data_IF_403083663198
#
_entry.id   IF_403083663198
#
_cell.length_a   1.000
_cell.length_b   1.000
_cell.length_c   1.000
_cell.angle_alpha   90.00
_cell.angle_beta   90.00
_cell.angle_gamma   90.00
#
_symmetry.space_group_name_H-M   'P 1'
#
loop_
_entity.id
_entity.type
_entity.pdbx_description
1 polymer ?
#
# COMPACT_ATOMS: atom_id res chain seq x y z
N UNK A 1 -14.54 37.33 -11.60
CA UNK A 1 -13.56 38.03 -10.87
C UNK A 1 -13.57 38.03 -9.38
N UNK A 2 -13.40 37.43 -8.55
CA UNK A 2 -13.67 37.43 -7.44
C UNK A 2 -12.64 35.72 -7.03
N UNK A 3 -11.63 35.35 -6.06
CA UNK A 3 -10.81 36.81 -5.05
C UNK A 3 -10.20 35.43 -4.46
N UNK A 4 -8.69 36.04 -4.90
CA UNK A 4 -7.66 35.61 -4.04
C UNK A 4 -7.29 35.91 -2.46
N UNK A 5 -7.76 34.48 -1.61
CA UNK A 5 -7.72 34.37 -0.44
C UNK A 5 -5.89 33.00 -0.17
N UNK A 6 -5.46 33.82 0.23
CA UNK A 6 -4.09 33.67 0.94
C UNK A 6 -4.20 33.42 2.40
N UNK A 7 -4.31 32.15 2.50
CA UNK A 7 -4.06 31.80 4.19
C UNK A 7 -2.48 31.48 4.42
N UNK A 8 -1.81 32.10 5.25
CA UNK A 8 -0.49 32.08 5.88
C UNK A 8 -0.06 31.05 6.60
N UNK A 9 0.82 30.79 6.65
CA UNK A 9 1.98 29.68 7.71
C UNK A 9 1.73 30.21 9.13
N UNK A 10 1.34 29.57 10.10
CA UNK A 10 1.58 29.49 11.55
C UNK A 10 3.01 28.46 11.54
N UNK A 11 4.15 29.29 11.94
CA UNK A 11 5.33 28.96 12.72
C UNK A 11 4.81 28.88 13.95
N UNK A 12 4.86 28.51 14.87
CA UNK A 12 4.81 28.62 16.07
C UNK A 12 6.48 29.09 16.33
N UNK A 13 6.00 30.37 16.89
CA UNK A 13 7.17 30.87 17.60
C UNK A 13 7.15 30.85 19.09
N UNK A 14 7.88 30.60 20.15
CA UNK A 14 7.86 30.59 21.14
C UNK A 14 8.21 31.73 21.43
N UNK A 15 7.48 32.89 22.68
CA UNK A 15 8.22 33.50 23.38
C UNK A 15 7.42 33.67 24.30
N UNK A 16 7.59 33.56 26.03
CA UNK A 16 7.22 34.41 27.32
C UNK A 16 6.67 36.00 26.72
N UNK A 17 5.91 35.86 28.01
CA UNK A 17 5.40 36.81 29.05
C UNK A 17 3.71 36.80 29.26
N UNK A 18 4.34 36.84 31.09
CA UNK A 18 2.84 36.75 32.01
C UNK A 18 1.70 37.80 31.67
N UNK A 19 1.27 37.35 32.26
CA UNK A 19 -0.06 38.49 32.58
C UNK A 19 -1.54 37.59 33.15
N UNK A 20 -2.00 37.61 34.14
CA UNK A 20 -3.20 37.10 34.64
C UNK A 20 -4.38 37.51 34.01
N UNK A 21 -5.73 37.33 33.33
CA UNK A 21 -7.01 37.81 34.09
C UNK A 21 -7.85 36.68 33.29
N UNK A 22 -8.62 36.13 34.63
CA UNK A 22 -9.54 35.20 34.22
C UNK A 22 -10.58 35.02 33.42
N UNK A 23 -10.54 34.30 32.59
CA UNK A 23 -11.55 33.75 31.80
C UNK A 23 -11.57 32.69 31.65
N UNK A 24 -13.31 32.19 31.69
CA UNK A 24 -13.41 30.81 31.83
C UNK A 24 -12.98 29.60 30.99
N UNK A 25 -12.10 28.80 31.42
CA UNK A 25 -11.40 28.00 30.36
C UNK A 25 -12.59 26.82 29.83
N UNK A 26 -13.27 27.37 29.16
CA UNK A 26 -13.68 26.20 27.61
C UNK A 26 -12.82 25.57 27.09
N UNK A 27 -12.62 24.63 27.89
CA UNK A 27 -11.17 23.25 27.10
C UNK A 27 -11.77 23.31 25.89
N UNK A 28 -11.20 23.73 24.70
CA UNK A 28 -10.88 23.69 23.81
C UNK A 28 -9.75 22.65 23.95
N UNK A 29 -10.46 21.56 23.68
CA UNK A 29 -9.49 20.15 22.97
C UNK A 29 -8.65 20.81 21.86
N UNK A 30 -7.31 21.34 21.65
CA UNK A 30 -6.72 21.24 20.95
C UNK A 30 -6.65 19.38 20.28
N UNK A 31 -7.01 20.16 18.72
CA UNK A 31 -6.99 18.55 18.00
C UNK A 31 -5.78 18.10 18.05
N UNK A 32 -5.37 17.10 18.69
CA UNK A 32 -3.93 16.39 18.47
C UNK A 32 -3.80 15.78 17.05
N UNK A 33 -2.66 15.64 16.45
CA UNK A 33 -2.23 15.12 15.28
C UNK A 33 -1.19 14.09 15.83
N UNK A 34 -1.19 13.04 14.91
CA UNK A 34 0.17 11.85 14.84
C UNK A 34 0.80 11.98 13.78
N UNK A 35 2.19 11.77 14.23
CA UNK A 35 2.62 11.66 12.74
C UNK A 35 2.84 10.13 12.23
N UNK A 36 2.97 9.57 10.59
CA UNK A 36 2.68 8.19 10.13
C UNK A 36 4.19 8.50 9.10
N UNK A 37 5.32 7.29 9.38
CA UNK A 37 6.32 7.52 7.78
C UNK A 37 5.50 6.12 7.47
N UNK A 38 5.33 6.37 6.01
CA UNK A 38 4.96 5.57 4.82
C UNK A 38 6.44 5.71 4.01
N UNK A 39 7.22 4.74 3.65
CA UNK A 39 8.33 4.99 2.86
C UNK A 39 9.02 6.19 2.94
N UNK A 40 8.90 6.73 2.37
CA UNK A 40 9.87 8.22 2.11
C UNK A 40 8.67 9.45 2.36
N UNK A 41 7.40 9.03 2.52
CA UNK A 41 6.61 10.10 3.30
C UNK A 41 5.82 10.19 4.16
N UNK A 42 6.09 10.96 4.80
CA UNK A 42 5.62 11.26 6.26
C UNK A 42 4.06 11.65 5.95
N UNK A 43 3.39 11.96 6.71
CA UNK A 43 1.40 12.50 7.12
C UNK A 43 1.14 11.68 8.33
N UNK A 44 0.45 13.62 9.17
CA UNK A 44 -0.05 13.64 10.05
C UNK A 44 -1.71 13.20 9.88
N UNK A 45 -2.07 12.10 11.24
CA UNK A 45 -3.35 11.83 10.97
C UNK A 45 -4.06 12.76 12.56
N UNK A 46 -5.51 12.98 12.60
CA UNK A 46 -5.65 13.22 13.42
C UNK A 46 -5.78 12.01 15.13
N UNK A 47 -5.38 11.97 16.10
CA UNK A 47 -5.20 11.19 16.57
C UNK A 47 -6.33 10.48 17.64
N UNK A 48 -7.30 11.44 17.45
CA UNK A 48 -8.84 10.51 17.57
C UNK A 48 -9.57 9.73 16.83
N UNK A 49 -8.84 9.49 15.51
CA UNK A 49 -9.00 8.38 14.69
C UNK A 49 -8.92 6.82 14.92
N UNK A 50 -9.60 6.11 14.97
CA UNK A 50 -9.40 4.91 15.33
C UNK A 50 -8.38 4.06 13.91
N UNK A 51 -7.43 3.52 14.46
CA UNK A 51 -6.83 2.92 13.07
C UNK A 51 -7.04 1.70 13.05
N UNK A 52 -6.72 0.99 11.86
CA UNK A 52 -7.14 -0.66 11.73
C UNK A 52 -5.52 -0.86 11.98
N UNK A 53 -5.84 -2.78 13.30
CA UNK A 53 -4.40 -3.41 13.29
C UNK A 53 -4.06 -4.19 12.17
N UNK A 54 -2.81 -3.94 11.73
CA UNK A 54 -2.12 -4.55 10.86
C UNK A 54 -2.05 -3.87 9.97
N UNK A 55 -1.50 -2.35 9.97
CA UNK A 55 -1.00 -1.12 9.29
C UNK A 55 0.71 -1.79 8.95
N UNK A 56 0.85 -2.12 7.70
CA UNK A 56 1.92 -2.27 6.73
C UNK A 56 3.07 -1.23 6.95
N UNK A 57 4.28 -1.35 6.72
CA UNK A 57 5.02 0.06 6.35
C UNK A 57 4.58 1.03 5.28
N UNK A 58 3.35 0.57 4.46
CA UNK A 58 3.48 0.94 2.92
C UNK A 58 2.32 1.55 2.55
N UNK A 59 0.82 0.78 4.19
CA UNK A 59 -0.29 1.22 4.10
C UNK A 59 -0.98 1.56 4.99
N UNK A 60 -1.59 2.76 5.43
CA UNK A 60 -2.40 3.17 6.67
C UNK A 60 -3.91 3.39 6.39
N UNK A 61 -4.60 2.56 7.43
CA UNK A 61 -6.13 2.54 7.12
C UNK A 61 -6.36 3.60 8.74
N UNK A 62 -7.56 4.49 8.31
CA UNK A 62 -7.81 5.21 9.62
C UNK A 62 -9.65 5.30 9.31
N UNK A 63 -10.32 5.34 10.34
CA UNK A 63 -11.59 5.72 10.68
C UNK A 63 -11.94 6.70 11.38
N UNK A 64 -12.10 7.98 10.71
CA UNK A 64 -12.49 9.37 11.58
C UNK A 64 -13.89 8.99 12.32
N UNK A 65 -14.56 8.50 11.87
CA UNK A 65 -15.76 7.64 12.24
C UNK A 65 -16.21 6.51 12.04
N UNK A 66 -17.89 6.06 12.47
CA UNK A 66 -18.35 4.32 11.59
C UNK A 66 -18.29 4.63 10.19
N UNK A 67 -18.54 5.77 9.56
CA UNK A 67 -18.98 6.03 8.34
C UNK A 67 -18.18 6.57 7.32
N UNK A 68 -16.70 6.50 8.01
CA UNK A 68 -15.61 7.42 7.43
C UNK A 68 -14.69 6.55 6.98
N UNK A 69 -13.58 6.29 6.03
CA UNK A 69 -12.69 5.68 5.50
C UNK A 69 -11.55 6.56 4.96
N UNK A 70 -10.49 6.87 5.82
CA UNK A 70 -9.04 7.55 5.36
C UNK A 70 -8.23 6.22 5.15
N UNK A 71 -7.74 6.36 3.69
CA UNK A 71 -6.74 5.54 3.36
C UNK A 71 -5.15 6.10 2.78
N UNK A 72 -4.18 5.83 3.42
CA UNK A 72 -2.81 6.90 2.42
C UNK A 72 -1.86 5.20 2.31
N UNK A 73 -1.64 5.14 1.29
CA UNK A 73 -0.38 4.00 0.95
C UNK A 73 0.47 4.70 -0.33
N UNK A 74 1.79 4.09 0.01
CA UNK A 74 3.03 4.34 -1.10
C UNK A 74 2.90 3.25 -1.50
N UNK A 75 3.44 3.18 -2.71
CA UNK A 75 3.78 1.83 -3.83
C UNK A 75 4.85 2.62 -4.75
N UNK A 76 5.87 1.87 -4.84
CA UNK A 76 7.30 1.84 -5.83
C UNK A 76 6.47 2.18 -7.09
N UNK A 77 6.98 2.97 -7.87
CA UNK A 77 6.64 3.28 -9.60
C UNK A 77 7.80 3.95 -10.44
N UNK A 78 8.12 3.13 -10.80
CA UNK A 78 9.27 4.04 -12.02
C UNK A 78 8.89 4.95 -12.83
N UNK A 79 7.58 4.60 -13.52
CA UNK A 79 6.93 5.69 -14.55
C UNK A 79 6.20 6.68 -13.61
N UNK A 80 6.44 8.18 -13.60
CA UNK A 80 5.68 9.76 -12.99
C UNK A 80 4.10 8.75 -14.10
N UNK A 81 3.14 9.65 -12.63
CA UNK A 81 1.86 9.90 -12.96
C UNK A 81 1.51 10.97 -13.41
N UNK A 82 2.44 11.94 -14.02
CA UNK A 82 2.63 13.23 -14.79
C UNK A 82 2.33 12.75 -15.83
N UNK A 83 2.92 11.72 -16.40
CA UNK A 83 1.76 10.89 -17.32
C UNK A 83 0.64 10.72 -17.71
N UNK A 84 -0.22 11.12 -18.21
CA UNK A 84 -1.31 11.17 -18.39
C UNK A 84 -1.78 9.79 -18.93
N UNK A 85 -0.78 8.56 -19.66
CA UNK A 85 -0.96 7.28 -20.06
C UNK A 85 -0.76 6.27 -18.98
N UNK A 86 0.21 7.33 -18.14
CA UNK A 86 0.58 6.11 -16.94
C UNK A 86 -0.71 5.84 -15.99
N UNK A 87 -0.78 6.96 -15.35
CA UNK A 87 -2.09 7.49 -14.77
C UNK A 87 -3.38 7.37 -15.26
N UNK A 88 -3.75 6.85 -16.26
CA UNK A 88 -4.55 6.41 -17.19
C UNK A 88 -5.07 4.89 -16.84
N UNK A 89 -3.51 4.18 -16.97
CA UNK A 89 -2.95 2.66 -16.86
C UNK A 89 -3.28 2.56 -15.20
N UNK A 90 -3.17 3.15 -14.28
CA UNK A 90 -3.15 2.90 -12.85
C UNK A 90 -4.36 3.30 -12.48
N UNK A 91 -5.24 4.48 -12.90
CA UNK A 91 -5.99 4.72 -12.50
C UNK A 91 -7.51 3.51 -12.85
N UNK A 92 -7.50 2.69 -13.95
CA UNK A 92 -8.10 1.59 -14.90
C UNK A 92 -7.60 0.33 -13.99
N UNK A 93 -6.65 0.19 -13.40
CA UNK A 93 -6.48 -0.79 -12.39
C UNK A 93 -7.23 -0.79 -11.07
N UNK A 94 -7.37 0.30 -10.10
CA UNK A 94 -8.10 0.70 -9.49
C UNK A 94 -9.82 0.14 -9.65
N UNK A 95 -10.12 1.20 -10.66
CA UNK A 95 -11.41 0.50 -11.11
C UNK A 95 -12.17 -0.15 -11.18
N UNK A 96 -11.13 -1.16 -11.74
CA UNK A 96 -11.40 -3.02 -12.48
C UNK A 96 -11.31 -3.82 -11.00
N UNK A 97 -10.94 -3.22 -9.66
CA UNK A 97 -11.30 -4.13 -8.35
C UNK A 97 -12.49 -3.47 -8.00
N UNK A 98 -13.34 -2.56 -8.35
CA UNK A 98 -14.53 -1.77 -7.86
C UNK A 98 -14.86 -1.44 -6.43
N UNK A 99 -13.52 -1.65 -5.81
CA UNK A 99 -13.55 -0.50 -4.32
C UNK A 99 -13.58 1.14 -4.38
N UNK A 100 -12.59 1.36 -5.50
CA UNK A 100 -12.66 2.45 -5.67
C UNK A 100 -12.37 2.73 -7.22
N UNK A 101 -13.24 4.22 -7.75
CA UNK A 101 -13.96 4.56 -8.88
C UNK A 101 -14.05 5.72 -9.20
N UNK A 102 -12.39 6.57 -9.55
CA UNK A 102 -12.05 7.79 -9.60
C UNK A 102 -12.90 8.20 -11.24
N UNK A 103 -12.93 10.01 -11.12
CA UNK A 103 -13.41 10.54 -11.38
C UNK A 103 -13.17 11.80 -11.24
N UNK A 104 -14.05 12.65 -12.07
CA UNK A 104 -13.45 14.65 -12.04
C UNK A 104 -12.22 14.81 -11.97
N UNK A 105 -10.92 14.27 -12.63
CA UNK A 105 -9.85 15.01 -12.66
C UNK A 105 -9.79 16.64 -12.31
N UNK A 106 -8.90 16.95 -10.64
CA UNK A 106 -8.55 17.91 -10.88
C UNK A 106 -6.71 18.25 -10.38
N UNK A 107 -6.02 19.43 -10.77
CA UNK A 107 -4.99 19.64 -9.82
C UNK A 107 -4.35 20.22 -8.81
N UNK A 108 -3.73 19.68 -7.79
CA UNK A 108 -3.35 20.64 -6.83
C UNK A 108 -2.24 20.56 -6.27
N UNK A 109 -1.32 21.58 -5.55
CA UNK A 109 -0.20 21.53 -5.10
C UNK A 109 -0.08 21.27 -3.61
N UNK A 110 0.94 20.33 -3.88
CA UNK A 110 1.28 19.96 -2.30
C UNK A 110 2.97 20.11 -2.32
N UNK A 111 3.24 20.90 -1.10
CA UNK A 111 4.78 21.26 -1.00
C UNK A 111 5.42 22.05 -2.11
N UNK A 112 5.04 22.63 -3.27
CA UNK A 112 5.12 23.28 -4.55
C UNK A 112 5.09 21.23 -5.66
N UNK A 113 4.70 20.28 -5.41
CA UNK A 113 4.80 19.06 -6.09
C UNK A 113 3.55 19.34 -7.01
N UNK A 114 3.26 18.87 -7.97
CA UNK A 114 2.23 18.69 -9.07
C UNK A 114 1.09 17.58 -9.09
N UNK A 115 0.26 16.99 -7.83
CA UNK A 115 -0.64 16.24 -7.65
C UNK A 115 -1.74 16.46 -8.31
N UNK A 116 -2.61 15.04 -8.70
CA UNK A 116 -3.49 14.99 -9.05
C UNK A 116 -4.87 14.11 -8.13
N UNK A 117 -5.73 15.02 -8.10
CA UNK A 117 -7.45 14.89 -7.24
C UNK A 117 -8.10 14.15 -8.44
N UNK A 118 -9.05 13.74 -7.42
CA UNK A 118 -9.84 12.94 -8.17
C UNK A 118 -11.49 13.01 -7.56
N UNK A 119 -12.52 13.42 -7.76
CA UNK A 119 -13.72 12.68 -6.80
C UNK A 119 -13.71 11.08 -7.31
N UNK A 120 -13.98 10.75 -6.04
CA UNK A 120 -13.78 8.75 -5.89
C UNK A 120 -15.48 8.38 -5.40
N UNK A 121 -16.16 7.42 -5.70
CA UNK A 121 -17.17 6.47 -5.97
C UNK A 121 -16.24 5.10 -5.34
N UNK A 122 -17.26 3.94 -4.66
CA UNK A 122 -16.94 3.09 -4.31
C UNK A 122 -18.06 2.32 -3.43
N UNK A 123 -17.59 0.96 -3.51
CA UNK A 123 -18.41 0.07 -2.22
C UNK A 123 -17.21 -0.90 -1.89
N UNK A 124 -17.81 -0.90 0.12
CA UNK A 124 -17.40 -1.31 0.65
C UNK A 124 -17.87 -2.09 1.58
N UNK A 125 -17.48 -3.25 2.01
CA UNK A 125 -18.66 -4.47 2.49
C UNK A 125 -20.19 -4.05 1.78
N UNK A 126 -20.37 -3.92 0.48
CA UNK A 126 -21.44 -4.19 0.01
C UNK A 126 -22.05 -2.53 0.18
N UNK A 127 -21.49 -1.64 0.92
CA UNK A 127 -22.24 -0.05 1.39
C UNK A 127 -21.53 0.70 -0.24
N UNK A 128 -22.29 1.55 0.08
CA UNK A 128 -21.92 2.99 -0.95
C UNK A 128 -21.02 3.73 -0.61
N UNK A 129 -19.94 4.27 -1.08
CA UNK A 129 -19.60 5.40 -0.58
C UNK A 129 -18.57 6.52 -1.43
N UNK A 130 -18.95 7.91 -1.18
CA UNK A 130 -18.10 8.78 -2.09
C UNK A 130 -17.23 9.60 -1.31
N UNK A 131 -16.30 10.50 -1.84
CA UNK A 131 -14.86 10.97 -1.71
C UNK A 131 -14.14 11.55 -2.65
N UNK A 132 -12.85 11.24 -2.07
CA UNK A 132 -11.84 12.05 -3.05
C UNK A 132 -10.79 10.97 -2.83
N UNK A 133 -9.67 10.69 -3.87
CA UNK A 133 -8.70 10.48 -4.62
C UNK A 133 -7.49 11.38 -4.82
N UNK A 134 -6.10 11.41 -4.00
CA UNK A 134 -5.31 11.73 -4.36
C UNK A 134 -4.09 11.28 -4.76
N UNK A 135 -3.09 11.85 -5.77
CA UNK A 135 -2.18 10.93 -6.21
C UNK A 135 -0.84 12.24 -6.65
N UNK A 136 0.49 11.86 -5.92
CA UNK A 136 1.40 12.49 -6.18
C UNK A 136 2.29 11.79 -6.48
N UNK A 137 3.51 12.05 -7.25
CA UNK A 137 5.03 11.41 -7.35
C UNK A 137 5.74 11.94 -6.22
N UNK A 138 6.34 10.69 -5.88
CA UNK A 138 7.26 10.67 -4.68
C UNK A 138 8.36 10.40 -5.40
N UNK A 139 10.09 10.79 -4.69
CA UNK A 139 11.42 10.61 -5.66
C UNK A 139 11.53 9.00 -6.24
N UNK A 140 10.86 8.00 -5.46
CA UNK A 140 11.08 6.45 -5.78
C UNK A 140 9.35 5.75 -6.28
N UNK A 141 8.50 6.27 -5.71
CA UNK A 141 7.06 6.17 -5.95
C UNK A 141 5.81 7.24 -6.50
N UNK A 142 4.49 6.76 -5.67
CA UNK A 142 3.78 7.31 -5.89
C UNK A 142 2.69 7.11 -4.60
N UNK A 143 2.36 8.28 -4.08
CA UNK A 143 1.72 8.34 -2.74
C UNK A 143 0.75 8.33 -3.58
N UNK A 144 -0.91 7.78 -2.41
CA UNK A 144 -2.21 7.56 -2.87
C UNK A 144 -2.56 8.00 -1.71
N UNK A 145 -3.48 9.00 -1.52
CA UNK A 145 -4.28 9.12 -0.22
C UNK A 145 -5.98 9.24 -0.61
N UNK A 146 -6.57 7.95 -0.02
CA UNK A 146 -8.06 8.17 -0.88
C UNK A 146 -8.80 8.50 1.25
N UNK A 147 -10.03 9.47 0.94
CA UNK A 147 -10.77 9.37 2.07
C UNK A 147 -12.10 9.55 1.64
N UNK A 148 -13.18 8.32 1.74
CA UNK A 148 -14.43 8.06 1.06
C UNK A 148 -15.24 8.23 2.57
N UNK A 149 -16.52 7.96 2.47
CA UNK A 149 -17.62 8.30 3.70
C UNK A 149 -18.68 7.70 2.72
N UNK A 150 -19.72 7.28 3.51
CA UNK A 150 -20.68 6.18 3.30
C UNK A 150 -22.12 7.04 2.48
N UNK A 151 -21.95 8.40 2.91
CA UNK A 151 -22.98 9.16 2.86
C UNK A 151 -22.58 10.47 2.18
N UNK A 152 -22.89 11.55 1.99
CA UNK A 152 -22.71 13.01 1.47
C UNK A 152 -20.85 13.41 1.99
N UNK A 153 -20.13 13.43 1.08
CA UNK A 153 -18.61 13.91 1.26
C UNK A 153 -18.66 15.55 1.85
N UNK A 154 -19.21 15.63 2.65
CA UNK A 154 -19.60 17.21 3.58
C UNK A 154 -18.73 17.87 3.42
N UNK A 155 -18.50 19.26 3.58
CA UNK A 155 -17.50 20.07 3.84
C UNK A 155 -16.52 19.81 5.06
N UNK A 156 -17.27 19.38 6.01
CA UNK A 156 -16.42 19.17 7.25
C UNK A 156 -15.07 17.75 6.51
N UNK A 157 -15.37 16.60 5.60
CA UNK A 157 -14.80 15.67 5.03
C UNK A 157 -14.15 16.64 4.17
N UNK A 158 -14.11 17.24 3.62
CA UNK A 158 -13.26 17.59 2.82
C UNK A 158 -12.16 18.47 3.45
N UNK A 159 -12.24 19.21 4.74
CA UNK A 159 -11.62 20.42 5.08
C UNK A 159 -10.59 18.76 5.84
N UNK A 160 -10.83 17.71 6.48
CA UNK A 160 -10.04 16.76 7.01
C UNK A 160 -9.18 16.05 5.95
N UNK A 161 -9.75 15.94 4.81
CA UNK A 161 -9.20 15.37 3.60
C UNK A 161 -7.60 16.52 3.40
N UNK A 162 -8.33 17.76 2.98
CA UNK A 162 -7.46 19.13 2.86
C UNK A 162 -6.18 19.18 3.98
N UNK A 163 -6.38 18.72 5.47
CA UNK A 163 -5.63 18.67 6.46
C UNK A 163 -4.78 17.34 6.10
N UNK A 164 -5.09 16.59 5.89
CA UNK A 164 -4.27 15.31 5.51
C UNK A 164 -3.16 15.53 4.71
N UNK A 165 -3.97 16.13 3.17
CA UNK A 165 -2.98 16.20 2.30
C UNK A 165 -1.70 17.61 2.67
N UNK A 166 -2.27 18.69 3.65
CA UNK A 166 -1.35 19.65 3.71
C UNK A 166 -0.41 19.34 5.02
N UNK A 167 -0.37 17.72 5.14
CA UNK A 167 0.93 17.22 6.26
C UNK A 167 1.37 16.35 5.44
N UNK A 168 1.56 16.31 4.14
CA UNK A 168 2.04 15.20 3.50
C UNK A 168 3.39 16.32 3.39
N UNK A 169 4.91 15.52 3.56
CA UNK A 169 6.28 15.74 3.53
C UNK A 169 6.81 14.71 3.29
N UNK A 170 7.44 14.99 1.95
CA UNK A 170 7.93 14.15 0.86
C UNK A 170 9.27 14.17 1.23
N UNK A 171 10.27 13.55 1.81
CA UNK A 171 11.74 13.90 2.18
C UNK A 171 12.31 13.26 0.62
N UNK A 172 13.05 14.82 0.88
CA UNK A 172 14.02 15.28 -0.86
C UNK A 172 15.54 14.30 -0.28
N UNK A 173 15.91 13.61 0.80
CA UNK A 173 16.77 12.89 0.96
C UNK A 173 16.36 11.09 1.14
N UNK A 174 17.49 10.44 -0.17
CA UNK A 174 17.36 8.87 0.22
C UNK A 174 17.76 8.45 1.47
N UNK A 175 16.95 8.59 2.50
CA UNK A 175 17.37 8.48 3.93
C UNK A 175 17.48 6.81 3.63
N UNK A 176 19.17 6.00 4.24
CA UNK A 176 18.91 5.07 4.77
C UNK A 176 18.57 4.67 5.79
N UNK A 177 17.77 4.15 6.29
CA UNK A 177 17.45 3.09 7.12
C UNK A 177 18.47 3.68 8.32
N UNK A 178 18.07 4.55 9.59
CA UNK A 178 18.99 4.27 10.43
C UNK A 178 19.25 2.89 10.79
N UNK A 179 19.78 1.95 10.45
CA UNK A 179 20.43 1.26 10.88
C UNK A 179 20.70 1.36 12.84
N UNK A 180 19.80 0.63 13.48
CA UNK A 180 20.59 0.76 14.64
C UNK A 180 21.79 0.14 15.32
N UNK A 181 22.76 1.13 14.62
CA UNK A 181 24.21 0.78 15.87
C UNK A 181 23.93 0.07 16.81
N UNK A 182 24.36 -0.81 16.82
CA UNK A 182 24.33 -2.16 17.58
C UNK A 182 26.03 -2.61 17.74
N UNK A 183 26.84 -2.13 18.21
CA UNK A 183 28.51 -2.94 18.06
C UNK A 183 28.59 -4.13 18.14
N UNK A 184 29.40 -4.89 17.55
CA UNK A 184 29.81 -5.94 17.27
C UNK A 184 30.50 -6.77 18.93
N UNK A 185 30.58 -8.46 18.47
CA UNK A 185 31.67 -8.65 18.61
C UNK A 185 31.85 -9.61 16.92
N UNK A 186 33.12 -9.63 16.34
CA UNK A 186 33.77 -10.60 15.94
C UNK A 186 33.97 -12.11 16.33
N UNK A 187 34.09 -13.06 15.08
CA UNK A 187 34.45 -14.28 15.58
C UNK A 187 33.48 -15.18 15.49
N UNK A 188 33.21 -15.70 14.43
CA UNK A 188 34.16 -17.22 13.54
C UNK A 188 33.81 -17.75 12.41
N UNK A 189 34.52 -18.04 11.58
CA UNK A 189 34.33 -18.73 10.24
C UNK A 189 33.65 -19.79 10.24
N UNK A 190 32.78 -19.96 10.18
CA UNK A 190 32.05 -21.70 9.59
C UNK A 190 31.39 -21.90 7.87
N UNK A 191 31.93 -22.04 7.45
CA UNK A 191 31.62 -22.35 6.25
C UNK A 191 31.02 -23.86 6.03
N UNK A 192 30.04 -23.19 6.20
CA UNK A 192 28.65 -24.45 6.19
C UNK A 192 27.84 -24.53 4.76
N UNK A 193 28.25 -25.29 3.60
CA UNK A 193 28.07 -25.38 1.98
C UNK A 193 26.56 -24.63 2.41
N UNK A 194 25.70 -23.76 2.04
CA UNK A 194 24.31 -23.73 2.53
C UNK A 194 23.87 -24.12 1.08
N UNK A 195 23.00 -25.55 1.13
CA UNK A 195 22.50 -26.05 0.06
C UNK A 195 21.89 -25.41 -0.02
N UNK A 196 21.91 -24.95 -1.69
CA UNK A 196 20.89 -23.99 -2.92
C UNK A 196 19.61 -24.60 -2.47
N UNK A 197 18.54 -23.62 -1.85
CA UNK A 197 17.48 -23.39 -1.52
C UNK A 197 16.67 -23.80 -3.09
N UNK A 198 15.84 -24.91 -3.35
CA UNK A 198 14.73 -25.28 -4.22
C UNK A 198 13.98 -25.77 -4.15
N UNK A 199 12.72 -25.03 -4.35
CA UNK A 199 11.33 -25.82 -3.76
C UNK A 199 11.18 -26.93 -4.43
N UNK A 200 10.48 -28.12 -4.07
CA UNK A 200 10.00 -29.26 -4.99
C UNK A 200 8.62 -29.37 -4.83
N UNK A 201 7.96 -28.20 -3.45
CA UNK A 201 6.72 -28.23 -3.05
C UNK A 201 6.25 -26.85 -2.35
N UNK A 202 5.24 -26.88 -2.38
CA UNK A 202 4.68 -25.70 -1.34
C UNK A 202 4.22 -25.96 -0.64
N UNK A 203 4.84 -27.16 0.28
CA UNK A 203 4.14 -27.50 1.87
C UNK A 203 4.62 -26.29 2.78
N UNK A 204 3.64 -26.39 4.28
CA UNK A 204 4.24 -25.38 5.06
C UNK A 204 5.82 -25.95 5.30
N UNK A 205 6.04 -26.93 5.62
CA UNK A 205 7.46 -27.49 6.19
C UNK A 205 8.42 -26.73 5.44
N UNK A 206 8.24 -26.65 3.72
CA UNK A 206 8.43 -26.00 2.32
C UNK A 206 9.21 -24.44 2.57
N UNK A 207 7.96 -24.20 2.75
CA UNK A 207 8.09 -22.61 3.05
C UNK A 207 9.01 -21.87 4.50
N UNK A 208 8.47 -22.59 5.52
CA UNK A 208 8.75 -22.71 6.64
C UNK A 208 10.62 -22.92 6.61
N UNK A 209 10.91 -23.16 5.49
CA UNK A 209 12.54 -23.45 5.61
C UNK A 209 13.39 -22.28 4.88
N UNK A 210 12.74 -21.01 4.15
CA UNK A 210 13.39 -20.44 3.11
C UNK A 210 14.32 -19.79 4.52
N UNK A 211 15.07 -18.85 3.82
CA UNK A 211 15.99 -18.38 4.36
C UNK A 211 16.31 -16.59 4.35
N UNK A 212 16.70 -17.08 3.00
CA UNK A 212 17.14 -15.86 2.15
C UNK A 212 16.18 -15.16 1.31
N UNK A 213 16.23 -13.83 0.73
CA UNK A 213 15.44 -13.35 -0.14
C UNK A 213 15.51 -13.91 -1.28
N UNK A 214 16.61 -14.64 -1.64
CA UNK A 214 16.36 -15.85 -2.72
C UNK A 214 15.80 -16.83 -2.45
N UNK A 215 16.12 -17.30 -1.38
CA UNK A 215 14.94 -18.68 -1.10
C UNK A 215 13.59 -18.13 -1.54
N UNK A 216 12.97 -16.85 -0.92
CA UNK A 216 11.70 -16.59 -0.96
C UNK A 216 11.44 -16.40 -2.22
N UNK A 217 12.20 -15.82 -3.35
CA UNK A 217 12.06 -15.70 -4.84
C UNK A 217 12.12 -16.64 -5.75
N UNK A 218 12.82 -17.73 -5.31
CA UNK A 218 12.49 -19.37 -5.46
C UNK A 218 10.68 -20.11 -5.02
N UNK A 219 10.69 -19.55 -3.54
CA UNK A 219 9.43 -20.19 -3.63
C UNK A 219 7.98 -19.83 -4.18
N UNK A 220 8.14 -18.07 -3.88
CA UNK A 220 6.90 -16.98 -4.24
C UNK A 220 6.91 -17.78 -6.21
N UNK A 221 8.43 -17.33 -6.66
CA UNK A 221 7.93 -18.21 -8.10
C UNK A 221 7.53 -19.91 -8.36
N UNK A 222 7.62 -20.69 -7.20
CA UNK A 222 7.30 -22.07 -7.37
C UNK A 222 5.57 -22.52 -7.17
N UNK A 223 5.48 -21.10 -5.85
CA UNK A 223 3.57 -21.20 -5.71
C UNK A 223 2.93 -20.51 -7.02
N UNK A 224 3.32 -19.64 -7.59
CA UNK A 224 2.81 -19.52 -8.85
C UNK A 224 2.59 -20.30 -9.98
N UNK A 225 4.10 -20.89 -10.37
CA UNK A 225 3.85 -22.01 -11.33
C UNK A 225 3.19 -23.18 -11.22
N UNK A 226 2.82 -23.67 -9.85
CA UNK A 226 2.01 -24.62 -9.28
C UNK A 226 0.73 -23.92 -9.55
N UNK A 227 0.40 -22.75 -9.43
CA UNK A 227 -1.12 -22.46 -9.70
C UNK A 227 -1.53 -22.48 -11.10
N UNK A 228 -0.24 -22.02 -11.76
CA UNK A 228 -0.46 -21.98 -13.53
C UNK A 228 -0.61 -23.22 -13.97
N UNK A 229 -0.12 -24.40 -13.55
CA UNK A 229 -0.18 -25.71 -14.10
C UNK A 229 -1.87 -26.80 -13.49
N UNK A 230 -1.80 -26.42 -12.22
CA UNK A 230 -3.00 -26.86 -11.59
C UNK A 230 -4.43 -25.87 -12.28
N UNK A 231 -4.60 -24.80 -12.67
CA UNK A 231 -5.35 -24.34 -13.45
C UNK A 231 -5.35 -24.73 -14.84
N UNK A 232 -4.31 -25.06 -15.82
CA UNK A 232 -4.31 -25.64 -16.93
C UNK A 232 -4.69 -26.74 -16.66
N UNK A 233 -4.34 -28.09 -15.67
CA UNK A 233 -4.77 -29.11 -15.75
C UNK A 233 -6.64 -29.29 -15.30
N UNK A 234 -6.81 -28.09 -14.49
CA UNK A 234 -8.24 -27.87 -14.33
C UNK A 234 -9.07 -27.53 -15.61
N UNK A 235 -8.96 -26.49 -16.12
CA UNK A 235 -9.46 -25.64 -17.50
C UNK A 235 -9.18 -27.06 -18.58
N UNK A 236 -7.75 -27.49 -18.89
CA UNK A 236 -7.95 -28.72 -19.51
C UNK A 236 -8.99 -29.76 -19.39
N UNK A 237 -9.24 -30.48 -18.11
CA UNK A 237 -10.44 -31.44 -17.84
C UNK A 237 -11.84 -31.01 -18.29
N UNK A 238 -12.62 -30.08 -18.42
CA UNK A 238 -13.44 -29.33 -18.94
C UNK A 238 -13.59 -29.13 -20.80
N UNK A 239 -12.05 -29.24 -21.11
CA UNK A 239 -12.73 -29.27 -22.49
C UNK A 239 -12.61 -27.61 -22.56
N UNK A 240 -12.41 -26.31 -21.58
CA UNK A 240 -12.44 -24.98 -22.17
C UNK A 240 -11.43 -24.14 -21.89
N UNK A 241 -10.43 -25.10 -22.17
CA UNK A 241 -8.99 -24.15 -22.26
C UNK A 241 -8.67 -23.82 -23.38
N UNK A 242 -8.25 -22.74 -23.93
CA UNK A 242 -7.54 -21.90 -25.14
C UNK A 242 -6.09 -21.37 -24.70
N UNK A 243 -5.16 -21.81 -26.09
CA UNK A 243 -4.26 -20.54 -25.66
C UNK A 243 -3.99 -19.26 -25.21
N UNK A 244 -5.25 -18.84 -25.36
CA UNK A 244 -5.09 -17.07 -25.27
C UNK A 244 -5.15 -17.66 -23.35
N UNK A 245 -6.05 -17.69 -23.42
CA UNK A 245 -6.84 -17.86 -21.94
C UNK A 245 -5.35 -18.45 -20.46
N UNK A 246 -4.68 -19.28 -21.34
CA UNK A 246 -3.57 -19.67 -20.72
C UNK A 246 -2.39 -19.14 -20.48
N UNK A 247 -1.95 -17.95 -21.94
CA UNK A 247 -1.08 -17.03 -21.80
C UNK A 247 -1.98 -15.86 -21.16
N UNK A 248 -2.97 -15.07 -21.18
CA UNK A 248 -3.49 -14.20 -20.01
C UNK A 248 -2.88 -14.77 -18.78
N UNK A 249 -3.59 -15.53 -18.23
CA UNK A 249 -2.84 -16.07 -16.77
C UNK A 249 -1.46 -16.17 -16.44
N UNK A 250 -0.57 -17.11 -17.44
CA UNK A 250 0.69 -16.49 -17.06
C UNK A 250 1.30 -15.01 -17.06
N UNK A 251 0.85 -14.47 -18.30
CA UNK A 251 1.59 -12.90 -18.16
C UNK A 251 0.75 -12.38 -17.01
N UNK A 252 0.06 -12.24 -16.42
CA UNK A 252 -0.69 -11.65 -15.26
C UNK A 252 0.32 -12.53 -14.10
N UNK A 253 0.10 -13.36 -13.95
CA UNK A 253 1.02 -14.23 -12.44
C UNK A 253 2.66 -13.85 -12.91
N UNK A 254 2.88 -13.72 -14.20
CA UNK A 254 4.41 -13.72 -14.52
C UNK A 254 4.38 -11.79 -14.05
N UNK A 255 4.18 -11.18 -14.02
CA UNK A 255 3.77 -9.67 -14.00
C UNK A 255 4.07 -9.85 -12.48
N UNK A 256 3.40 -10.37 -11.56
CA UNK A 256 3.49 -10.68 -10.18
C UNK A 256 4.65 -10.97 -9.44
N UNK A 257 5.31 -12.00 -10.50
CA UNK A 257 6.85 -12.50 -10.28
C UNK A 257 7.67 -11.34 -10.55
N UNK A 258 7.86 -10.65 -11.46
CA UNK A 258 8.22 -9.58 -11.94
C UNK A 258 8.27 -8.33 -10.64
N UNK A 259 7.20 -8.09 -9.88
CA UNK A 259 7.46 -7.18 -9.32
C UNK A 259 7.84 -7.34 -7.79
N UNK A 260 7.78 -8.90 -7.15
CA UNK A 260 8.12 -9.74 -6.16
C UNK A 260 9.88 -9.27 -6.74
N UNK A 261 10.35 -9.31 -7.72
CA UNK A 261 11.44 -9.81 -8.02
C UNK A 261 12.35 -8.03 -7.92
N UNK A 262 11.59 -7.17 -8.57
CA UNK A 262 11.91 -5.98 -8.46
C UNK A 262 11.86 -5.73 -7.11
N UNK A 263 11.35 -5.80 -5.95
CA UNK A 263 11.15 -5.43 -4.55
C UNK A 263 12.48 -6.14 -3.94
N UNK A 264 12.47 -7.37 -3.54
CA UNK A 264 12.94 -8.28 -3.27
C UNK A 264 14.53 -8.70 -3.91
N UNK A 265 14.28 -9.08 -5.36
CA UNK A 265 15.99 -9.58 -6.06
C UNK A 265 17.08 -8.97 -5.55
N UNK A 266 17.24 -7.34 -5.61
CA UNK A 266 18.23 -7.15 -4.86
C UNK A 266 18.85 -7.26 -3.64
N UNK A 267 18.19 -8.02 -2.64
CA UNK A 267 18.49 -8.41 -1.81
C UNK A 267 19.08 -9.58 -1.27
N UNK A 268 18.47 -10.40 -2.56
CA UNK A 268 19.83 -11.67 -3.11
C UNK A 268 20.11 -12.77 -1.94
N UNK A 269 20.90 -13.02 -1.37
CA UNK A 269 21.28 -13.88 -0.47
C UNK A 269 21.26 -13.34 0.79
N UNK A 270 20.90 -12.27 1.12
CA UNK A 270 20.57 -11.77 2.45
C UNK A 270 19.29 -12.15 3.16
N UNK A 271 19.86 -12.26 4.46
CA UNK A 271 18.70 -12.81 5.37
C UNK A 271 17.56 -12.22 5.29
N UNK A 272 16.17 -12.50 5.46
CA UNK A 272 15.41 -12.20 5.17
C UNK A 272 14.39 -11.42 6.78
N UNK A 273 14.24 -10.46 6.75
CA UNK A 273 13.96 -9.50 8.03
C UNK A 273 12.44 -9.69 7.77
N UNK A 274 11.36 -9.51 9.02
CA UNK A 274 10.71 -9.46 9.00
C UNK A 274 9.78 -11.48 8.78
N UNK A 275 10.90 -12.81 8.84
CA UNK A 275 10.30 -13.78 8.16
C UNK A 275 9.22 -14.14 8.00
N UNK A 276 8.32 -14.48 9.92
CA UNK A 276 7.58 -14.43 10.01
C UNK A 276 6.60 -13.96 8.90
N UNK A 277 6.40 -12.86 8.81
CA UNK A 277 5.61 -11.88 7.57
C UNK A 277 5.49 -12.53 6.52
N UNK A 278 6.80 -12.35 6.00
CA UNK A 278 7.09 -13.03 4.99
C UNK A 278 6.44 -15.18 4.61
N UNK A 279 6.58 -15.69 5.27
CA UNK A 279 6.17 -17.20 5.51
C UNK A 279 5.15 -16.73 5.53
N UNK A 280 4.02 -16.33 6.80
CA UNK A 280 2.41 -15.83 6.52
C UNK A 280 2.27 -15.78 4.93
N UNK A 281 2.57 -14.80 4.34
CA UNK A 281 2.21 -14.17 3.66
C UNK A 281 2.34 -15.07 2.34
N UNK A 282 3.44 -16.24 2.52
CA UNK A 282 3.48 -17.09 1.34
C UNK A 282 2.52 -18.18 1.52
N UNK A 283 2.14 -18.45 2.63
CA UNK A 283 1.34 -19.33 3.12
C UNK A 283 -0.42 -19.06 2.30
N UNK A 284 -0.91 -17.86 2.84
CA UNK A 284 -1.71 -17.21 2.92
C UNK A 284 -2.17 -17.05 1.34
N UNK A 285 -0.97 -16.42 0.75
CA UNK A 285 -0.94 -16.59 -0.79
C UNK A 285 -1.25 -17.98 -1.49
N UNK A 286 -0.45 -18.86 -1.13
CA UNK A 286 -0.91 -20.40 -1.85
C UNK A 286 -1.97 -20.62 -1.57
N UNK A 287 -2.63 -20.53 -0.55
CA UNK A 287 -4.04 -21.17 0.35
C UNK A 287 -5.20 -20.19 -0.20
N UNK A 288 -4.88 -18.98 -0.68
CA UNK A 288 -5.98 -18.67 -1.98
C UNK A 288 -6.16 -18.66 -3.12
N UNK A 289 -5.11 -18.91 -3.51
CA UNK A 289 -4.22 -19.57 -4.88
C UNK A 289 -5.77 -20.54 -5.31
N UNK A 290 -4.87 -21.78 -4.16
CA UNK A 290 -5.63 -23.25 -4.13
C UNK A 290 -7.12 -22.94 -4.08
N UNK A 291 -7.84 -22.30 -3.04
CA UNK A 291 -9.56 -21.97 -2.67
C UNK A 291 -9.85 -21.21 -4.10
N UNK A 292 -9.21 -20.26 -4.94
CA UNK A 292 -9.37 -20.09 -6.03
C UNK A 292 -9.62 -20.79 -7.32
N UNK A 293 -8.86 -22.25 -7.43
CA UNK A 293 -9.37 -23.21 -7.85
C UNK A 293 -10.33 -24.34 -7.59
N UNK A 294 -10.10 -24.19 -6.23
CA UNK A 294 -11.51 -25.26 -5.79
C UNK A 294 -12.34 -24.44 -6.13
N UNK A 295 -12.82 -23.32 -5.72
CA UNK A 295 -14.47 -22.72 -5.68
C UNK A 295 -15.03 -22.82 -7.88
N UNK A 296 -13.65 -22.80 -8.74
CA UNK A 296 -13.69 -22.71 -9.84
C UNK A 296 -13.94 -24.17 -10.74
N UNK A 297 -13.54 -25.10 -10.19
CA UNK A 297 -13.50 -26.12 -10.09
C UNK A 297 -15.42 -27.05 -9.64
N UNK A 298 -15.84 -26.53 -8.47
CA UNK A 298 -16.72 -26.91 -7.89
C UNK A 298 -17.47 -26.48 -8.80
N UNK A 299 -17.94 -24.92 -9.26
CA UNK A 299 -18.32 -24.42 -10.47
C UNK A 299 -18.42 -25.14 -11.72
N UNK A 300 -17.56 -25.52 -12.34
CA UNK A 300 -17.51 -26.56 -13.53
C UNK A 300 -17.84 -27.98 -13.67
N UNK A 301 -17.97 -28.25 -12.27
CA UNK A 301 -18.11 -29.84 -11.94
C UNK A 301 -19.69 -29.96 -11.68
N UNK A 302 -20.66 -28.87 -11.04
CA UNK A 302 -21.58 -28.65 -10.49
C UNK A 302 -22.67 -28.83 -11.84
#
# INVERSE_FOLDING_TARGET
MVGLFAIGLIKNLTSSSGGQSSTEQVSTSSIRYKTYQLSEVTISINESWKSKEGDTSDTLYFYPDDSSLAMAYWLPLEESVKDATVRSQYLKGMEQSGKVIPANESSVKIDGMDGFLYDATGTIDGEAYTGQLFLVDTPTGILNVIYMAKDDYSSTRKQEFEQILNSVDISDEVVESPSKTTETPTSSESTATVSEFNPTDSSDATIESIKTYSDYMKMYEFIVNEYITNYENMVSQYGLGDDTMYQSMRDTVSQSVEQQKKQYGPLGDAAIVGRTEIITFLKEYRDGLQQQLEQMSAALGG
#
